data_IF_557128241546
#
_entry.id   IF_557128241546
#
_cell.length_a   1.000
_cell.length_b   1.000
_cell.length_c   1.000
_cell.angle_alpha   90.00
_cell.angle_beta   90.00
_cell.angle_gamma   90.00
#
_symmetry.space_group_name_H-M   'P 1'
#
loop_
_entity.id
_entity.type
_entity.pdbx_description
1 polymer ?
#
# COMPACT_ATOMS: atom_id res chain seq x y z
N UNK A 1 12.17 -4.98 1.28
CA UNK A 1 13.00 -3.83 0.20
C UNK A 1 14.13 -4.84 -0.45
N UNK A 2 14.10 -4.57 -1.92
CA UNK A 2 14.94 -5.07 -2.91
C UNK A 2 16.41 -3.93 -3.01
N UNK A 3 17.48 -4.49 -3.77
CA UNK A 3 18.41 -3.69 -4.13
C UNK A 3 18.51 -2.86 -4.99
N UNK A 4 19.01 -1.57 -5.09
CA UNK A 4 18.81 -0.27 -5.80
C UNK A 4 19.89 0.69 -6.16
N UNK A 5 19.91 1.51 -7.05
CA UNK A 5 20.75 2.61 -6.70
C UNK A 5 20.46 3.71 -6.57
N UNK A 6 21.60 4.52 -6.12
CA UNK A 6 21.18 5.88 -5.23
C UNK A 6 22.28 6.60 -5.92
N UNK A 7 21.79 7.79 -6.68
CA UNK A 7 22.05 8.77 -7.17
C UNK A 7 22.38 10.30 -5.82
N UNK A 8 23.54 10.18 -5.49
CA UNK A 8 23.22 11.55 -4.56
C UNK A 8 23.44 12.92 -5.15
N UNK A 9 22.45 13.80 -5.15
CA UNK A 9 22.95 14.95 -6.12
C UNK A 9 23.22 16.51 -4.60
N UNK A 10 23.34 15.58 -3.73
CA UNK A 10 23.75 16.62 -2.74
C UNK A 10 22.87 17.69 -1.92
N UNK A 11 22.85 18.70 -2.74
CA UNK A 11 21.73 19.95 -1.74
C UNK A 11 20.33 19.61 -2.73
N UNK A 12 20.29 18.69 -3.87
CA UNK A 12 19.23 19.04 -4.57
C UNK A 12 18.36 16.84 -3.65
N UNK A 13 18.94 16.63 -3.04
CA UNK A 13 18.26 15.71 -2.69
C UNK A 13 19.12 14.21 -2.84
N UNK A 14 18.55 13.11 -2.91
CA UNK A 14 18.98 11.93 -3.17
C UNK A 14 17.71 11.03 -4.38
N UNK A 15 18.12 10.71 -5.49
CA UNK A 15 17.64 10.25 -6.44
C UNK A 15 18.03 8.54 -6.10
N UNK A 16 16.74 7.59 -6.45
CA UNK A 16 16.54 5.80 -5.91
C UNK A 16 16.08 5.40 -6.66
N UNK A 17 16.14 4.22 -7.37
CA UNK A 17 15.95 3.24 -8.66
C UNK A 17 16.04 2.03 -7.80
N UNK A 18 15.16 1.43 -7.84
CA UNK A 18 14.86 -0.10 -7.77
C UNK A 18 15.86 -0.95 -8.72
N UNK A 19 16.58 -2.03 -8.53
CA UNK A 19 17.11 -2.48 -9.60
C UNK A 19 15.80 -3.89 -10.23
N UNK A 20 15.81 -4.18 -11.78
CA UNK A 20 15.18 -4.80 -11.96
C UNK A 20 15.82 -6.39 -11.40
N UNK A 21 14.56 -7.83 -11.70
CA UNK A 21 15.23 -8.75 -11.46
C UNK A 21 16.51 -9.43 -12.18
N UNK A 22 16.51 -8.50 -13.22
CA UNK A 22 17.93 -8.97 -14.41
C UNK A 22 19.21 -8.29 -14.18
N UNK A 23 19.19 -7.56 -13.24
CA UNK A 23 20.16 -6.82 -12.94
C UNK A 23 20.98 -6.88 -11.71
N UNK A 24 22.15 -7.54 -11.84
CA UNK A 24 23.10 -7.79 -10.81
C UNK A 24 23.76 -6.76 -10.06
N UNK A 25 23.38 -6.67 -8.65
CA UNK A 25 23.88 -5.44 -8.22
C UNK A 25 25.94 -5.12 -8.36
N UNK A 26 26.30 -6.58 -8.40
CA UNK A 26 27.75 -6.45 -8.32
C UNK A 26 28.59 -6.59 -9.89
N UNK A 27 27.61 -6.61 -10.93
CA UNK A 27 27.89 -6.86 -12.67
C UNK A 27 27.31 -4.63 -12.97
N UNK A 28 26.40 -4.61 -12.16
CA UNK A 28 25.85 -2.99 -12.78
C UNK A 28 26.97 -2.24 -13.17
N UNK A 29 26.67 -2.03 -14.37
CA UNK A 29 27.72 -0.81 -15.29
C UNK A 29 27.13 0.42 -15.13
N UNK A 30 27.82 1.56 -15.24
CA UNK A 30 27.23 3.01 -14.87
C UNK A 30 26.29 3.71 -15.94
N UNK A 31 26.58 2.74 -17.36
CA UNK A 31 25.70 3.19 -18.57
C UNK A 31 24.31 2.57 -18.14
N UNK A 32 24.13 1.63 -17.45
CA UNK A 32 22.71 1.09 -16.56
C UNK A 32 22.41 1.16 -15.81
N UNK A 33 23.10 2.33 -14.79
CA UNK A 33 22.66 3.08 -13.55
C UNK A 33 22.21 3.99 -13.91
N UNK A 34 22.94 4.78 -15.30
CA UNK A 34 22.48 6.14 -15.57
C UNK A 34 20.86 5.94 -16.22
N UNK A 35 20.57 5.31 -16.95
CA UNK A 35 19.69 4.22 -17.97
C UNK A 35 18.38 4.07 -16.53
N UNK A 36 18.91 3.50 -15.86
CA UNK A 36 17.73 3.73 -14.43
C UNK A 36 17.08 4.53 -13.94
N UNK A 37 17.90 5.28 -13.65
CA UNK A 37 17.98 7.01 -12.97
C UNK A 37 17.21 8.02 -14.27
N UNK A 38 17.20 7.85 -15.28
CA UNK A 38 16.43 8.07 -16.52
C UNK A 38 14.92 7.81 -16.54
N UNK A 39 14.63 6.65 -16.02
CA UNK A 39 12.95 6.26 -16.10
C UNK A 39 12.31 6.76 -14.89
N UNK A 40 11.32 7.17 -15.01
CA UNK A 40 10.39 7.86 -14.03
C UNK A 40 10.13 7.03 -12.67
N UNK A 41 10.58 8.46 -11.26
CA UNK A 41 10.20 7.65 -10.08
C UNK A 41 9.01 7.06 -10.15
N UNK A 42 9.28 5.12 -9.81
CA UNK A 42 8.68 4.13 -9.98
C UNK A 42 8.09 4.43 -8.27
N UNK A 43 7.11 5.08 -7.81
CA UNK A 43 6.18 5.85 -6.75
C UNK A 43 5.84 3.98 -6.48
N UNK A 44 6.44 3.30 -5.72
CA UNK A 44 6.05 1.91 -5.07
C UNK A 44 4.77 2.08 -4.30
N UNK A 45 4.15 2.02 -4.62
CA UNK A 45 2.38 2.29 -4.27
C UNK A 45 1.28 3.44 -4.69
N UNK A 46 2.10 4.46 -5.33
CA UNK A 46 1.16 4.85 -6.40
C UNK A 46 0.79 3.61 -7.22
N UNK A 47 -0.27 3.15 -7.05
CA UNK A 47 -1.16 2.68 -8.17
C UNK A 47 -0.95 3.51 -9.23
N UNK A 48 -0.63 3.52 -11.01
CA UNK A 48 -0.76 3.90 -11.71
C UNK A 48 -2.74 4.75 -11.81
N UNK A 49 -2.54 5.30 -12.15
CA UNK A 49 -4.15 6.58 -11.67
C UNK A 49 -5.08 5.30 -13.06
N UNK A 50 -6.43 5.16 -12.07
CA UNK A 50 -6.86 4.06 -12.68
C UNK A 50 -7.69 4.83 -13.82
N UNK A 51 -7.19 4.18 -15.03
CA UNK A 51 -7.82 4.36 -16.24
C UNK A 51 -9.75 4.23 -16.44
N UNK A 52 -10.08 5.41 -16.51
CA UNK A 52 -11.44 5.06 -16.67
C UNK A 52 -11.67 3.78 -17.54
N UNK A 53 -12.58 2.83 -17.44
CA UNK A 53 -12.85 1.82 -18.40
C UNK A 53 -13.85 1.79 -19.37
N UNK A 54 -15.12 2.84 -18.87
CA UNK A 54 -15.80 3.55 -19.64
C UNK A 54 -16.52 4.40 -19.08
N UNK A 55 -16.24 6.10 -19.88
CA UNK A 55 -17.06 7.06 -19.36
C UNK A 55 -18.57 6.82 -20.05
N UNK A 56 -19.65 6.92 -19.19
CA UNK A 56 -20.90 6.73 -19.57
C UNK A 56 -21.64 8.19 -19.79
N UNK A 57 -20.43 9.39 -19.57
CA UNK A 57 -21.57 10.71 -19.90
C UNK A 57 -21.80 11.15 -18.71
N UNK A 58 -22.62 12.42 -18.89
CA UNK A 58 -22.69 13.22 -17.82
C UNK A 58 -24.01 12.70 -17.09
N UNK A 59 -24.33 13.22 -15.84
CA UNK A 59 -25.72 13.15 -15.36
C UNK A 59 -26.46 14.37 -15.78
N UNK A 60 -27.71 13.93 -15.84
CA UNK A 60 -28.72 14.36 -16.24
C UNK A 60 -29.18 15.75 -15.35
N UNK A 61 -29.16 15.39 -13.70
CA UNK A 61 -29.20 16.01 -12.50
C UNK A 61 -28.53 17.04 -12.22
N UNK A 62 -26.97 16.48 -12.32
CA UNK A 62 -25.80 17.66 -11.94
C UNK A 62 -24.96 18.06 -12.99
N UNK A 63 -24.88 17.20 -14.39
CA UNK A 63 -23.89 17.62 -15.43
C UNK A 63 -22.65 16.99 -15.16
N UNK A 64 -22.44 16.46 -14.55
CA UNK A 64 -21.03 15.86 -13.48
C UNK A 64 -20.63 14.82 -14.30
N UNK A 65 -19.38 14.58 -14.38
CA UNK A 65 -18.72 13.36 -15.14
C UNK A 65 -19.47 12.10 -14.65
N UNK A 66 -20.06 10.99 -15.29
CA UNK A 66 -19.89 9.50 -14.48
C UNK A 66 -19.15 8.11 -15.04
N UNK A 67 -18.29 8.31 -14.41
CA UNK A 67 -16.97 7.45 -14.89
C UNK A 67 -17.16 5.85 -14.51
N UNK A 68 -16.49 4.70 -14.91
CA UNK A 68 -16.45 3.45 -14.54
C UNK A 68 -15.28 3.07 -14.26
N UNK A 69 -14.70 2.73 -13.10
CA UNK A 69 -13.11 2.46 -13.19
C UNK A 69 -13.29 0.99 -12.42
N UNK A 70 -11.82 0.55 -12.60
CA UNK A 70 -11.73 -0.78 -12.12
C UNK A 70 -10.91 -0.72 -10.88
N UNK A 71 -11.42 -1.55 -10.02
CA UNK A 71 -11.03 -1.12 -8.78
C UNK A 71 -10.82 -2.80 -7.97
N UNK A 72 -10.01 -2.84 -6.59
CA UNK A 72 -9.60 -4.13 -6.10
C UNK A 72 -10.78 -5.01 -5.33
N UNK A 73 -12.19 -4.12 -5.53
CA UNK A 73 -13.19 -4.74 -5.13
C UNK A 73 -14.31 -5.25 -6.13
N UNK A 74 -13.64 -5.08 -7.65
CA UNK A 74 -14.78 -4.95 -8.89
C UNK A 74 -14.89 -3.44 -9.37
N UNK A 75 -15.52 -3.58 -10.41
CA UNK A 75 -15.94 -2.41 -11.24
C UNK A 75 -17.03 -1.56 -10.37
N UNK A 76 -16.67 -0.31 -10.45
CA UNK A 76 -17.51 0.64 -9.79
C UNK A 76 -17.80 1.56 -10.49
N UNK A 77 -18.86 2.58 -10.57
CA UNK A 77 -19.14 3.87 -10.85
C UNK A 77 -18.79 5.12 -9.67
N UNK A 78 -18.39 5.99 -10.77
CA UNK A 78 -17.92 7.29 -9.66
C UNK A 78 -18.46 8.08 -10.45
N UNK A 79 -19.50 9.43 -9.67
CA UNK A 79 -19.76 10.24 -9.58
C UNK A 79 -19.38 11.42 -8.90
N UNK A 80 -18.62 12.22 -8.78
CA UNK A 80 -17.60 13.07 -8.16
C UNK A 80 -17.37 12.44 -6.65
N UNK A 81 -17.81 12.46 -5.76
CA UNK A 81 -17.90 12.04 -4.25
C UNK A 81 -18.71 11.01 -3.94
N UNK A 82 -19.18 10.70 -4.75
CA UNK A 82 -20.48 9.42 -4.77
C UNK A 82 -20.05 8.22 -5.43
N UNK A 83 -19.64 7.16 -5.26
CA UNK A 83 -19.12 5.93 -5.59
C UNK A 83 -19.88 4.23 -5.38
N UNK A 84 -20.50 4.06 -6.29
CA UNK A 84 -21.69 2.95 -6.45
C UNK A 84 -20.68 1.26 -6.97
N UNK A 85 -20.68 0.67 -6.25
CA UNK A 85 -20.19 -0.83 -6.77
C UNK A 85 -21.19 -1.25 -8.10
N UNK A 86 -20.76 -1.93 -9.25
CA UNK A 86 -21.35 -2.86 -9.58
C UNK A 86 -21.43 -3.80 -9.53
N UNK A 87 -22.28 -4.75 -9.37
CA UNK A 87 -23.14 -6.08 -8.98
C UNK A 87 -21.75 -7.16 -9.98
N UNK A 88 -21.03 -7.90 -9.79
CA UNK A 88 -19.75 -9.09 -9.55
C UNK A 88 -20.94 -9.69 -10.74
N UNK A 89 -20.04 -10.02 -12.31
CA UNK A 89 -20.74 -10.28 -13.47
C UNK A 89 -21.42 -9.22 -14.36
N UNK A 90 -22.21 -7.86 -14.49
CA UNK A 90 -21.65 -6.96 -15.38
C UNK A 90 -20.95 -6.27 -15.59
N UNK A 91 -20.69 -6.24 -17.30
CA UNK A 91 -20.17 -5.60 -18.17
C UNK A 91 -19.98 -4.31 -18.05
N UNK A 92 -18.50 -3.24 -18.07
CA UNK A 92 -18.93 -1.76 -18.05
C UNK A 92 -19.46 -1.67 -19.39
N UNK A 93 -19.99 -2.50 -20.35
CA UNK A 93 -20.19 -2.44 -21.68
C UNK A 93 -21.83 -2.14 -21.53
N UNK A 94 -22.61 -3.12 -20.95
CA UNK A 94 -23.94 -3.49 -20.49
C UNK A 94 -24.60 -2.05 -19.64
N UNK A 95 -23.94 -1.46 -19.06
CA UNK A 95 -23.73 0.08 -18.06
C UNK A 95 -24.28 0.64 -18.80
N UNK A 96 -25.88 1.08 -18.63
CA UNK A 96 -26.58 2.32 -19.08
C UNK A 96 -26.08 3.57 -18.43
N UNK A 97 -26.42 5.17 -18.67
CA UNK A 97 -26.56 6.15 -17.49
C UNK A 97 -28.04 6.13 -16.56
N UNK A 98 -28.47 5.54 -17.26
CA UNK A 98 -30.50 5.20 -16.32
C UNK A 98 -29.77 4.35 -14.92
N UNK A 99 -29.07 3.12 -15.12
CA UNK A 99 -28.73 2.55 -14.43
C UNK A 99 -27.79 2.68 -13.38
N UNK A 100 -26.42 3.59 -13.38
CA UNK A 100 -25.61 3.98 -13.41
C UNK A 100 -26.10 5.30 -11.76
N UNK A 101 -27.00 5.95 -12.51
CA UNK A 101 -27.85 6.76 -11.70
C UNK A 101 -29.01 6.02 -10.78
N UNK A 102 -29.04 4.92 -10.81
CA UNK A 102 -30.21 4.26 -9.54
C UNK A 102 -29.69 3.67 -8.90
N UNK A 103 -28.38 3.30 -8.96
CA UNK A 103 -27.52 2.80 -8.60
C UNK A 103 -26.45 3.92 -7.59
N UNK A 104 -26.17 4.95 -8.19
CA UNK A 104 -25.65 6.33 -7.22
C UNK A 104 -26.33 6.23 -5.82
N UNK A 105 -27.75 7.03 -6.24
CA UNK A 105 -28.66 7.45 -5.56
C UNK A 105 -29.13 6.47 -4.42
N UNK A 106 -29.24 5.05 -4.95
CA UNK A 106 -29.71 4.04 -3.97
C UNK A 106 -28.33 4.01 -3.12
N UNK A 107 -27.18 4.45 -3.03
CA UNK A 107 -26.09 4.60 -2.47
C UNK A 107 -25.51 6.03 -1.65
N UNK A 108 -26.38 7.16 -2.02
CA UNK A 108 -26.23 8.14 -1.37
C UNK A 108 -27.37 8.18 -0.73
N UNK A 109 -28.35 7.47 -0.56
CA UNK A 109 -29.19 7.36 0.52
C UNK A 109 -29.37 6.42 1.51
N UNK A 110 -28.55 5.56 1.05
CA UNK A 110 -28.00 4.70 2.34
C UNK A 110 -26.92 5.22 2.95
N UNK A 111 -25.88 6.34 2.77
CA UNK A 111 -24.57 6.95 3.05
C UNK A 111 -25.96 8.06 4.17
N UNK A 112 -26.68 7.98 4.47
CA UNK A 112 -27.21 9.45 5.54
C UNK A 112 -27.54 8.55 6.27
N UNK A 113 -27.69 7.58 6.70
CA UNK A 113 -27.92 6.04 7.86
C UNK A 113 -26.84 6.02 8.80
N UNK A 114 -25.84 5.52 8.34
CA UNK A 114 -24.33 5.14 8.88
C UNK A 114 -23.04 6.02 9.71
N UNK A 115 -24.63 7.02 9.88
CA UNK A 115 -23.77 8.48 11.13
C UNK A 115 -24.40 8.21 12.78
N UNK A 116 -24.31 7.18 12.94
CA UNK A 116 -24.64 6.97 14.32
C UNK A 116 -23.70 5.80 14.80
N UNK A 117 -22.91 5.91 16.17
CA UNK A 117 -21.50 5.49 16.51
C UNK A 117 -20.33 4.94 16.00
N UNK A 118 -19.77 5.37 16.80
CA UNK A 118 -19.30 6.15 18.19
C UNK A 118 -17.66 6.76 17.93
N UNK A 119 -17.58 7.62 18.72
CA UNK A 119 -16.42 8.12 19.10
C UNK A 119 -16.07 7.43 20.16
N UNK A 120 -14.92 6.58 20.07
CA UNK A 120 -14.18 6.24 21.08
C UNK A 120 -12.79 7.10 21.34
N UNK A 121 -13.21 8.14 22.28
CA UNK A 121 -12.26 8.51 23.10
C UNK A 121 -11.29 7.51 23.57
N UNK A 122 -10.20 7.52 23.51
CA UNK A 122 -9.11 6.89 24.51
C UNK A 122 -8.50 7.75 24.70
N UNK A 123 -8.29 8.34 26.23
CA UNK A 123 -7.10 9.63 26.28
C UNK A 123 -5.71 9.57 26.05
N UNK A 124 -5.40 10.11 25.38
CA UNK A 124 -3.66 11.02 26.15
C UNK A 124 -3.81 11.18 27.41
N UNK A 125 -3.34 9.78 28.09
CA UNK A 125 -2.12 9.77 29.77
C UNK A 125 -0.78 9.95 29.26
N UNK A 126 -0.29 10.96 29.14
CA UNK A 126 1.44 11.47 29.51
C UNK A 126 1.85 10.74 30.70
N UNK A 127 3.25 10.05 30.88
CA UNK A 127 4.19 10.21 32.31
C UNK A 127 3.35 9.19 33.57
N UNK A 128 3.91 7.98 33.13
CA UNK A 128 4.87 7.55 34.97
C UNK A 128 5.85 6.69 34.58
N UNK A 129 7.16 7.36 34.66
CA UNK A 129 8.20 6.65 34.74
C UNK A 129 7.74 5.54 36.45
N UNK A 130 8.13 4.70 36.37
CA UNK A 130 8.26 3.65 37.28
C UNK A 130 9.71 2.61 37.00
N UNK A 131 10.21 3.03 37.15
CA UNK A 131 11.98 2.71 38.03
C UNK A 131 11.66 0.84 38.65
N UNK A 132 11.82 0.04 38.27
CA UNK A 132 12.00 -1.23 39.04
C UNK A 132 13.17 -2.04 38.62
N UNK A 133 14.43 -1.88 39.47
CA UNK A 133 15.05 -2.68 39.91
C UNK A 133 15.41 -4.42 39.37
N UNK A 134 16.54 -4.67 38.74
CA UNK A 134 17.09 -5.46 38.29
C UNK A 134 18.64 -5.67 38.83
N UNK A 135 19.04 -5.75 40.05
CA UNK A 135 20.08 -6.16 40.40
C UNK A 135 21.22 -7.05 39.76
N UNK A 136 22.81 -6.14 39.68
CA UNK A 136 23.87 -6.46 39.78
C UNK A 136 23.81 -7.39 40.38
N UNK A 137 24.79 -8.79 40.19
CA UNK A 137 25.86 -9.16 40.89
C UNK A 137 26.69 -10.48 40.11
N UNK A 138 27.62 -10.05 39.52
CA UNK A 138 29.17 -10.49 40.21
C UNK A 138 29.06 -11.85 39.71
N UNK A 139 30.32 -11.81 39.04
CA UNK A 139 31.58 -13.12 39.10
C UNK A 139 31.55 -14.39 39.55
N UNK A 140 31.37 -15.58 38.91
CA UNK A 140 32.63 -16.54 39.32
C UNK A 140 32.58 -17.41 38.32
N UNK A 141 33.56 -17.81 38.32
CA UNK A 141 34.11 -19.62 37.05
C UNK A 141 33.98 -20.42 37.06
N UNK A 142 33.95 -21.62 36.24
CA UNK A 142 34.78 -22.77 36.43
C UNK A 142 33.43 -24.03 36.86
N UNK A 143 33.44 -24.44 35.30
CA UNK A 143 33.74 -26.42 35.76
C UNK A 143 32.41 -26.81 35.66
N UNK A 144 32.28 -28.11 34.50
CA UNK A 144 32.62 -29.64 34.07
C UNK A 144 30.85 -30.01 34.37
N UNK A 145 30.44 -31.00 33.13
CA UNK A 145 30.81 -31.76 32.46
C UNK A 145 29.67 -32.03 31.36
N UNK A 146 30.00 -33.67 30.89
CA UNK A 146 29.33 -34.45 29.78
C UNK A 146 28.57 -34.61 28.82
N UNK A 147 28.16 -34.60 27.89
CA UNK A 147 28.10 -36.14 27.37
C UNK A 147 27.86 -35.51 25.53
N UNK A 148 28.70 -35.80 24.99
CA UNK A 148 27.85 -36.90 23.11
C UNK A 148 29.50 -37.74 23.09
N UNK A 149 28.75 -38.83 22.85
CA UNK A 149 28.82 -39.82 22.48
C UNK A 149 30.04 -40.33 20.98
N UNK A 150 30.24 -40.98 20.72
CA UNK A 150 31.12 -41.65 19.28
C UNK A 150 32.36 -41.02 18.98
N UNK A 151 33.03 -42.27 18.40
CA UNK A 151 33.20 -43.52 18.10
C UNK A 151 34.75 -44.28 18.17
N UNK A 152 34.52 -45.52 17.60
CA UNK A 152 35.02 -47.07 18.33
C UNK A 152 36.16 -47.62 17.41
N UNK A 153 37.50 -48.03 17.94
CA UNK A 153 38.43 -48.83 16.86
C UNK A 153 39.15 -48.21 15.52
N UNK A 154 40.53 -48.69 15.39
CA UNK A 154 41.20 -49.47 15.61
C UNK A 154 42.54 -49.44 15.86
#
# INVERSE_FOLDING_TARGET
>A
YGPYVVHDQGKEGKDYRSLKKEDNVLEITLERAIALLSEPKSQRGRRKAAVPVKELGNHPADESPVNIYDGPYGLYVKHGKTNASLPEGKKPEDMTLELAIELLEAKESTKKTSRKSAKSATKSSASSAKKTTRKTTAKKAAGTTAKKRTARKK
#
